data_IF_575873586228
#
_entry.id   IF_575873586228
#
_cell.length_a   1.000
_cell.length_b   1.000
_cell.length_c   1.000
_cell.angle_alpha   90.00
_cell.angle_beta   90.00
_cell.angle_gamma   90.00
#
_symmetry.space_group_name_H-M   'P 1'
#
loop_
_entity.id
_entity.type
_entity.pdbx_description
1 polymer ?
#
# COMPACT_ATOMS: atom_id res chain seq x y z
N UNK A 1 25.96 0.88 -15.04
CA UNK A 1 25.43 1.70 -15.65
C UNK A 1 25.00 2.62 -15.41
N UNK A 2 24.53 4.10 -15.20
CA UNK A 2 23.80 5.05 -14.77
C UNK A 2 22.56 5.53 -15.76
N UNK A 3 21.42 5.63 -15.16
CA UNK A 3 19.79 6.24 -15.53
C UNK A 3 19.96 7.99 -14.64
N UNK A 4 19.08 8.63 -14.79
CA UNK A 4 18.28 10.00 -14.83
C UNK A 4 17.21 9.66 -14.76
N UNK A 5 16.46 9.89 -13.95
CA UNK A 5 14.89 9.93 -14.09
C UNK A 5 14.22 11.07 -13.58
N UNK A 6 13.29 12.24 -13.93
CA UNK A 6 13.02 13.41 -13.55
C UNK A 6 11.75 13.43 -12.13
N UNK A 7 11.63 14.45 -11.86
CA UNK A 7 11.05 13.95 -10.37
C UNK A 7 10.13 15.15 -10.27
N UNK A 8 8.50 14.62 -10.13
CA UNK A 8 7.31 15.84 -10.25
C UNK A 8 6.47 15.97 -9.07
N UNK A 9 6.27 16.41 -8.13
CA UNK A 9 5.00 16.21 -7.37
C UNK A 9 5.62 14.83 -6.73
N UNK A 10 6.63 14.63 -6.10
CA UNK A 10 7.44 13.61 -5.62
C UNK A 10 7.24 11.88 -6.25
N UNK A 11 6.50 12.05 -7.79
CA UNK A 11 6.85 11.04 -8.46
C UNK A 11 7.95 10.91 -9.87
N UNK A 12 8.32 9.53 -10.39
CA UNK A 12 9.38 9.61 -11.09
C UNK A 12 8.35 9.54 -12.50
N UNK A 13 9.15 10.39 -13.18
CA UNK A 13 8.79 10.66 -14.67
C UNK A 13 10.07 10.67 -15.57
N UNK A 14 9.63 9.33 -16.46
CA UNK A 14 10.08 9.04 -17.49
C UNK A 14 11.99 8.39 -16.70
N UNK A 15 12.36 7.32 -17.39
CA UNK A 15 13.90 6.79 -16.75
C UNK A 15 14.38 7.11 -18.41
N UNK A 16 15.67 7.70 -18.28
CA UNK A 16 16.32 7.85 -19.13
C UNK A 16 17.01 6.65 -19.74
N UNK A 17 17.56 6.12 -20.93
CA UNK A 17 18.37 4.70 -21.31
C UNK A 17 19.42 5.42 -20.57
N UNK A 18 19.98 3.86 -20.61
CA UNK A 18 21.55 3.30 -19.53
C UNK A 18 22.45 4.13 -20.40
N UNK A 19 23.61 4.33 -19.77
CA UNK A 19 24.85 5.15 -20.26
C UNK A 19 25.73 4.01 -19.57
N UNK A 20 26.66 3.36 -20.55
CA UNK A 20 27.51 2.78 -20.11
C UNK A 20 28.82 3.63 -18.56
N UNK A 21 28.99 3.74 -17.63
CA UNK A 21 30.57 4.87 -17.36
C UNK A 21 31.05 3.90 -16.61
N UNK A 22 32.41 3.93 -16.76
CA UNK A 22 33.53 3.12 -16.50
C UNK A 22 34.13 4.27 -15.04
N UNK A 23 33.89 3.61 -13.77
CA UNK A 23 34.91 4.47 -12.35
C UNK A 23 35.95 3.42 -12.21
N UNK A 24 37.03 4.53 -12.43
CA UNK A 24 38.65 4.03 -11.69
C UNK A 24 38.07 3.92 -10.29
N UNK A 25 38.78 2.79 -10.10
CA UNK A 25 39.02 1.65 -8.59
C UNK A 25 39.28 3.15 -7.66
N UNK A 26 38.99 3.45 -6.41
CA UNK A 26 38.26 4.24 -5.37
C UNK A 26 38.18 5.72 -5.94
N UNK A 27 37.48 5.96 -6.97
CA UNK A 27 36.83 7.05 -7.22
C UNK A 27 35.20 7.22 -7.06
N UNK A 28 35.01 8.35 -6.55
CA UNK A 28 33.14 7.88 -6.61
C UNK A 28 32.31 8.63 -7.55
N UNK A 29 31.32 8.10 -7.95
CA UNK A 29 30.70 8.00 -9.22
C UNK A 29 30.30 9.49 -8.93
N UNK A 30 30.37 10.50 -10.00
CA UNK A 30 29.94 11.82 -10.38
C UNK A 30 29.01 11.37 -11.47
N UNK A 31 27.50 12.20 -11.25
CA UNK A 31 26.79 12.55 -12.11
C UNK A 31 26.40 13.85 -12.56
N UNK A 32 26.36 14.57 -13.90
CA UNK A 32 26.17 15.95 -14.35
C UNK A 32 24.70 15.84 -13.79
N UNK A 33 24.55 17.21 -13.79
CA UNK A 33 22.99 17.62 -13.83
C UNK A 33 22.76 18.20 -15.20
N UNK A 34 21.12 17.02 -15.63
CA UNK A 34 20.67 17.16 -16.59
C UNK A 34 20.02 18.99 -16.64
N UNK A 35 19.62 19.14 -17.99
CA UNK A 35 19.46 20.74 -18.40
C UNK A 35 17.97 21.28 -17.49
N UNK A 36 18.16 21.87 -16.79
CA UNK A 36 16.68 22.51 -15.94
C UNK A 36 15.36 22.20 -16.87
N UNK A 37 14.50 21.77 -16.02
CA UNK A 37 12.76 21.59 -16.94
C UNK A 37 12.21 22.60 -15.93
N UNK A 38 11.21 23.57 -16.44
CA UNK A 38 10.58 23.92 -15.27
C UNK A 38 8.95 23.45 -14.63
N UNK A 39 8.72 22.20 -15.49
CA UNK A 39 7.60 21.15 -14.71
C UNK A 39 7.76 20.43 -14.25
N UNK A 40 9.64 20.36 -13.46
CA UNK A 40 9.73 19.09 -12.54
C UNK A 40 10.64 19.58 -11.63
N UNK A 41 10.29 19.35 -10.14
CA UNK A 41 10.96 19.73 -9.08
C UNK A 41 11.90 19.09 -8.63
N UNK A 42 12.91 18.02 -9.56
CA UNK A 42 14.15 18.21 -9.76
C UNK A 42 14.55 17.01 -10.56
N UNK A 43 15.52 16.42 -10.39
CA UNK A 43 16.09 14.84 -11.11
C UNK A 43 16.80 13.87 -9.88
N UNK A 44 16.82 12.80 -10.48
CA UNK A 44 17.51 11.65 -9.33
C UNK A 44 18.20 10.91 -10.19
N UNK A 45 20.02 10.20 -9.82
CA UNK A 45 20.82 9.57 -10.68
C UNK A 45 20.06 7.88 -9.79
N UNK A 46 20.13 6.98 -11.25
CA UNK A 46 19.75 5.68 -11.01
C UNK A 46 21.15 5.04 -11.25
N UNK A 47 21.78 4.21 -10.38
CA UNK A 47 22.93 3.98 -10.72
C UNK A 47 23.23 2.34 -10.38
N UNK A 48 23.67 1.70 -11.23
CA UNK A 48 24.11 -0.17 -11.00
C UNK A 48 25.19 -0.18 -11.32
N UNK A 49 25.85 -0.88 -10.38
CA UNK A 49 27.32 -1.48 -10.92
C UNK A 49 26.87 -3.27 -11.83
N UNK A 50 27.48 -2.87 -12.65
CA UNK A 50 27.74 -4.60 -13.43
C UNK A 50 28.75 -5.74 -12.70
N UNK A 51 28.00 -6.38 -12.11
CA UNK A 51 28.30 -7.36 -10.72
C UNK A 51 28.51 -8.82 -11.96
N UNK A 52 28.77 -9.73 -10.95
CA UNK A 52 28.38 -10.92 -12.05
C UNK A 52 27.18 -11.17 -12.74
N UNK A 53 27.23 -12.06 -13.29
CA UNK A 53 25.10 -11.85 -14.09
C UNK A 53 24.30 -12.71 -13.00
N UNK A 54 23.54 -11.68 -13.21
CA UNK A 54 22.79 -11.41 -11.67
C UNK A 54 22.64 -11.35 -10.35
N UNK A 55 23.94 -10.04 -10.00
CA UNK A 55 24.05 -9.17 -9.37
C UNK A 55 24.11 -7.73 -9.66
N UNK A 56 23.21 -7.48 -9.92
CA UNK A 56 22.96 -5.38 -9.70
C UNK A 56 23.00 -4.95 -8.48
N UNK A 57 24.39 -4.39 -8.11
CA UNK A 57 24.22 -3.51 -7.12
C UNK A 57 23.43 -1.78 -7.04
N UNK A 58 22.64 -1.43 -6.10
CA UNK A 58 22.04 -0.11 -6.41
C UNK A 58 22.36 0.46 -5.45
N UNK A 59 22.96 2.28 -6.01
CA UNK A 59 23.11 2.99 -4.76
C UNK A 59 22.06 3.26 -3.83
N UNK A 60 22.41 4.13 -2.78
CA UNK A 60 21.39 4.31 -2.13
C UNK A 60 20.55 5.68 -2.68
N UNK A 61 19.76 6.11 -3.30
CA UNK A 61 18.68 6.82 -3.64
C UNK A 61 18.65 8.08 -2.45
N UNK A 62 18.76 9.50 -3.32
CA UNK A 62 18.85 10.39 -2.25
C UNK A 62 17.78 10.54 -1.86
N UNK A 63 17.46 11.16 -0.62
CA UNK A 63 16.94 11.44 -0.07
C UNK A 63 15.80 12.59 0.08
N UNK A 64 16.25 13.39 -1.26
CA UNK A 64 15.16 14.37 -1.82
C UNK A 64 15.68 14.59 -3.46
N UNK A 65 14.79 14.89 -4.32
CA UNK A 65 15.17 15.56 -5.37
C UNK A 65 16.57 16.28 -5.71
N UNK A 66 17.44 15.95 -6.45
CA UNK A 66 18.75 17.14 -6.57
C UNK A 66 18.02 17.81 -7.62
N UNK A 67 18.21 19.19 -7.06
CA UNK A 67 18.30 20.04 -7.59
C UNK A 67 18.90 20.40 -9.05
N UNK A 68 18.28 20.77 -10.48
CA UNK A 68 19.03 21.01 -11.67
C UNK A 68 19.78 22.43 -11.57
N UNK A 69 21.07 21.63 -12.41
CA UNK A 69 22.52 22.73 -12.09
C UNK A 69 23.04 22.24 -10.91
N UNK A 70 22.82 21.07 -9.97
CA UNK A 70 23.81 20.73 -9.21
C UNK A 70 23.81 19.26 -9.46
N UNK A 71 25.80 18.86 -9.46
CA UNK A 71 25.59 17.51 -9.61
C UNK A 71 25.61 16.80 -9.27
N UNK A 72 25.22 15.65 -8.95
CA UNK A 72 25.43 14.38 -8.12
C UNK A 72 26.45 13.10 -7.65
N UNK A 73 26.85 13.40 -6.54
CA UNK A 73 27.89 12.81 -6.43
C UNK A 73 27.74 11.67 -5.30
N UNK A 74 28.32 10.06 -5.63
CA UNK A 74 27.93 8.93 -4.86
C UNK A 74 28.52 9.36 -3.32
N UNK A 75 27.75 9.21 -2.67
CA UNK A 75 28.06 9.34 -0.99
C UNK A 75 29.11 8.12 -0.74
N UNK A 76 30.05 7.78 0.20
CA UNK A 76 30.84 7.13 0.48
C UNK A 76 30.35 5.73 1.51
N UNK A 77 30.73 4.80 0.84
CA UNK A 77 29.80 3.34 1.29
C UNK A 77 28.75 2.81 1.03
N UNK A 78 27.86 2.84 -0.18
CA UNK A 78 26.79 3.16 -0.53
C UNK A 78 25.73 2.00 -1.41
N UNK A 79 26.89 0.88 -2.11
CA UNK A 79 25.51 -0.06 -2.37
C UNK A 79 24.67 -0.79 -1.28
N UNK A 80 23.89 -0.69 -2.02
CA UNK A 80 22.39 -1.47 -1.37
C UNK A 80 22.36 -3.21 -2.10
N UNK A 81 22.46 -3.98 -1.05
CA UNK A 81 22.83 -5.32 -1.48
C UNK A 81 20.87 -5.67 -1.80
N UNK A 82 19.99 -5.08 -1.99
CA UNK A 82 18.59 -5.61 -2.00
C UNK A 82 17.75 -4.78 -2.86
N UNK A 83 18.34 -3.98 -4.05
CA UNK A 83 17.75 -2.94 -4.67
C UNK A 83 16.64 -3.80 -5.89
N UNK A 84 15.55 -2.96 -5.55
CA UNK A 84 14.29 -3.31 -6.88
C UNK A 84 14.57 -3.01 -8.33
N UNK A 85 14.35 -4.15 -9.30
CA UNK A 85 14.63 -3.83 -10.73
C UNK A 85 14.44 -2.35 -11.20
N UNK A 86 15.17 -2.48 -12.16
CA UNK A 86 14.33 -0.90 -13.42
C UNK A 86 14.72 -1.37 -15.05
N UNK A 87 15.51 -2.59 -15.02
CA UNK A 87 15.96 -3.41 -16.20
C UNK A 87 14.86 -4.33 -17.09
N UNK A 88 13.64 -4.08 -16.55
CA UNK A 88 12.16 -4.87 -17.13
C UNK A 88 11.65 -3.94 -17.92
N UNK A 89 11.15 -3.99 -19.65
CA UNK A 89 10.95 -3.36 -20.28
C UNK A 89 9.19 -2.77 -19.62
N UNK A 90 8.50 -3.37 -18.64
CA UNK A 90 7.34 -2.98 -18.15
C UNK A 90 8.27 -2.04 -16.80
N UNK A 91 8.94 -2.12 -16.52
CA UNK A 91 8.94 -1.14 -15.36
C UNK A 91 9.81 0.18 -15.98
N UNK A 92 10.21 0.47 -17.61
CA UNK A 92 10.69 1.60 -18.03
C UNK A 92 9.33 2.20 -18.57
N UNK A 93 8.31 1.69 -19.02
CA UNK A 93 6.75 1.56 -19.31
C UNK A 93 5.75 2.04 -17.87
N UNK A 94 6.26 1.95 -16.69
CA UNK A 94 5.70 2.14 -15.34
C UNK A 94 5.67 3.15 -14.90
N UNK A 95 4.54 3.52 -14.66
CA UNK A 95 4.31 4.93 -13.44
C UNK A 95 4.94 4.73 -12.55
N UNK A 96 5.71 5.50 -11.59
CA UNK A 96 6.78 5.28 -9.87
C UNK A 96 6.56 6.30 -9.29
N UNK A 97 5.57 5.91 -8.33
CA UNK A 97 5.57 6.83 -7.29
C UNK A 97 6.56 6.62 -6.29
N UNK A 98 7.15 8.05 -5.68
CA UNK A 98 8.50 8.03 -4.49
C UNK A 98 7.83 8.71 -3.44
N UNK A 99 9.03 8.45 -2.58
CA UNK A 99 7.83 8.70 -0.92
C UNK A 99 6.99 8.20 -1.00
N UNK A 100 6.19 7.13 -1.16
CA UNK A 100 5.08 6.88 -0.27
C UNK A 100 5.29 6.15 0.98
N UNK A 101 4.81 6.76 1.67
CA UNK A 101 4.67 6.30 3.15
C UNK A 101 4.60 4.71 3.48
N UNK A 102 4.96 4.31 4.11
CA UNK A 102 5.01 2.40 4.03
C UNK A 102 3.24 2.14 5.12
N UNK A 103 2.59 0.38 4.65
CA UNK A 103 1.95 0.76 5.49
C UNK A 103 0.42 1.63 5.27
N UNK A 104 0.24 2.56 3.90
CA UNK A 104 -0.61 3.06 3.49
C UNK A 104 -0.97 3.14 2.35
N UNK A 105 -2.52 2.92 2.47
CA UNK A 105 -3.39 3.67 1.31
C UNK A 105 -3.66 4.79 0.31
N UNK A 106 -3.43 4.71 -0.28
CA UNK A 106 -3.30 6.00 -1.44
C UNK A 106 -4.19 5.31 -2.56
N UNK A 107 -4.98 6.74 -2.92
CA UNK A 107 -5.69 6.44 -4.12
C UNK A 107 -5.01 7.27 -5.43
N UNK A 108 -5.27 6.46 -6.55
CA UNK A 108 -4.23 6.93 -7.98
C UNK A 108 -5.68 7.04 -8.55
N UNK A 109 -5.69 8.84 -9.14
CA UNK A 109 -6.44 8.40 -10.16
C UNK A 109 -5.60 8.39 -11.92
N UNK A 110 -6.23 7.55 -12.83
CA UNK A 110 -5.62 7.92 -13.69
C UNK A 110 -6.58 8.58 -14.81
N UNK A 111 -5.70 9.11 -15.69
CA UNK A 111 -6.45 10.11 -16.84
C UNK A 111 -5.49 9.98 -17.95
N UNK A 112 -5.73 9.79 -18.75
CA UNK A 112 -4.87 9.83 -20.16
C UNK A 112 -5.14 11.41 -20.91
N UNK A 113 -3.99 11.97 -20.83
CA UNK A 113 -3.59 13.46 -21.25
C UNK A 113 -3.66 13.55 -23.05
N UNK A 114 -4.71 14.14 -23.46
CA UNK A 114 -4.61 13.94 -25.14
C UNK A 114 -3.36 14.95 -25.36
N UNK A 115 -2.93 15.76 -25.37
CA UNK A 115 -2.07 16.84 -25.37
C UNK A 115 -0.63 15.99 -25.31
N UNK A 116 -0.50 15.31 -24.67
CA UNK A 116 0.86 15.16 -24.42
C UNK A 116 0.79 13.27 -24.97
N UNK A 117 -0.35 12.84 -25.04
CA UNK A 117 -0.05 11.53 -25.38
C UNK A 117 -0.23 10.24 -24.30
N UNK A 118 0.12 10.73 -22.89
CA UNK A 118 0.46 9.67 -22.07
C UNK A 118 -0.78 9.30 -20.76
N UNK A 119 -0.69 8.50 -19.68
CA UNK A 119 -1.12 8.12 -19.20
C UNK A 119 -0.57 8.50 -17.58
N UNK A 120 -1.29 9.58 -17.22
CA UNK A 120 -1.28 10.45 -15.51
C UNK A 120 -1.56 9.53 -14.85
N UNK A 121 -0.96 9.50 -13.64
CA UNK A 121 -1.32 8.92 -12.36
C UNK A 121 -1.39 10.14 -11.22
N UNK A 122 -2.53 10.97 -11.38
CA UNK A 122 -1.86 12.34 -10.29
C UNK A 122 -2.51 11.65 -8.76
N UNK A 123 -1.45 11.84 -7.79
CA UNK A 123 -1.14 11.17 -7.25
C UNK A 123 -2.51 11.58 -5.68
N UNK A 124 -3.15 10.84 -5.32
CA UNK A 124 -4.15 11.26 -3.93
C UNK A 124 -3.08 11.39 -2.78
N UNK A 125 -3.83 12.22 -2.19
CA UNK A 125 -3.31 13.36 -0.72
C UNK A 125 -3.52 12.15 0.50
N UNK A 126 -2.69 11.62 1.29
CA UNK A 126 -2.39 10.81 2.28
C UNK A 126 -4.01 10.61 3.03
N UNK A 127 -4.94 9.28 3.13
CA UNK A 127 -6.04 8.99 3.55
C UNK A 127 -7.20 9.47 2.85
N UNK A 128 -7.60 10.20 1.56
CA UNK A 128 -8.97 10.09 1.13
C UNK A 128 -8.87 10.27 -0.01
N UNK A 129 -10.52 10.49 -0.65
CA UNK A 129 -10.21 10.90 -2.13
C UNK A 129 -9.76 11.89 -2.34
N UNK A 130 -9.20 12.82 -3.48
CA UNK A 130 -8.54 13.80 -3.87
C UNK A 130 -9.18 14.58 -4.44
N UNK A 131 -9.86 15.58 -4.11
CA UNK A 131 -11.18 16.45 -4.81
C UNK A 131 -10.13 17.04 -5.93
N UNK A 132 -9.24 17.43 -6.08
CA UNK A 132 -8.43 18.58 -6.84
C UNK A 132 -7.83 17.24 -7.88
N UNK A 133 -7.37 16.12 -7.35
CA UNK A 133 -6.51 14.73 -8.01
C UNK A 133 -7.54 14.43 -9.11
N UNK A 134 -9.20 14.39 -8.76
CA UNK A 134 -9.88 14.09 -8.93
C UNK A 134 -10.38 14.99 -10.19
N UNK A 135 -10.54 16.41 -9.56
CA UNK A 135 -11.07 17.45 -10.57
C UNK A 135 -10.09 17.70 -11.62
N UNK A 136 -8.50 17.09 -11.66
CA UNK A 136 -7.54 17.56 -12.81
C UNK A 136 -7.90 16.35 -13.80
N UNK A 137 -8.41 14.87 -13.56
CA UNK A 137 -8.50 13.91 -14.13
C UNK A 137 -9.95 13.84 -15.31
N UNK A 138 -10.99 15.20 -14.73
CA UNK A 138 -11.70 15.32 -15.63
C UNK A 138 -11.91 16.68 -16.02
N UNK A 139 -10.76 17.44 -16.48
CA UNK A 139 -10.55 18.74 -17.49
C UNK A 139 -10.82 18.07 -18.82
N UNK A 140 -10.81 19.02 -19.10
CA UNK A 140 -11.67 18.81 -21.02
C UNK A 140 -10.11 18.10 -21.76
N UNK A 141 -9.18 18.47 -21.31
CA UNK A 141 -7.62 17.87 -21.88
C UNK A 141 -7.31 16.43 -20.99
N UNK A 142 -8.15 15.84 -20.11
CA UNK A 142 -7.75 14.56 -19.86
C UNK A 142 -9.12 13.96 -20.56
N UNK A 143 -8.81 12.19 -20.71
CA UNK A 143 -9.69 11.62 -20.24
C UNK A 143 -9.72 10.78 -19.61
N UNK A 144 -10.83 10.69 -18.35
CA UNK A 144 -10.63 9.60 -17.05
C UNK A 144 -10.70 8.65 -17.19
N UNK A 145 -9.57 7.71 -16.82
CA UNK A 145 -9.55 5.99 -16.98
C UNK A 145 -9.67 5.26 -16.00
N UNK A 146 -9.81 5.98 -14.61
CA UNK A 146 -10.36 4.70 -13.45
C UNK A 146 -10.00 5.47 -12.30
N UNK A 147 -10.35 5.08 -11.22
CA UNK A 147 -9.54 5.43 -9.68
C UNK A 147 -8.65 3.66 -9.61
N UNK A 148 -7.31 4.16 -9.36
CA UNK A 148 -6.26 2.68 -8.47
C UNK A 148 -6.23 2.94 -6.74
N UNK A 149 -6.62 1.86 -6.25
CA UNK A 149 -6.22 2.14 -4.97
C UNK A 149 -5.06 1.01 -4.78
N UNK A 150 -3.93 1.56 -4.21
CA UNK A 150 -2.70 0.81 -3.73
C UNK A 150 -2.65 1.02 -2.20
N UNK A 151 -1.98 -0.34 -1.63
CA UNK A 151 -1.50 0.05 -0.14
C UNK A 151 0.31 -0.11 -0.52
N UNK A 152 0.93 0.10 0.55
CA UNK A 152 2.13 0.18 0.26
C UNK A 152 2.61 -1.05 1.78
N UNK A 153 3.49 -1.77 1.57
CA UNK A 153 3.80 -2.28 2.23
C UNK A 153 4.47 -1.98 3.59
N UNK A 154 4.51 -2.77 4.44
CA UNK A 154 4.86 -2.28 5.38
C UNK A 154 6.17 -1.93 5.93
N UNK A 155 6.88 -1.06 7.04
CA UNK A 155 8.31 -0.36 6.56
C UNK A 155 8.87 -1.87 8.29
N UNK A 156 9.60 -2.14 7.35
CA UNK A 156 10.50 -3.32 8.02
C UNK A 156 10.14 -4.91 7.30
N UNK A 157 11.19 -5.33 6.87
CA UNK A 157 10.98 -7.45 6.20
C UNK A 157 11.39 -6.68 5.39
N UNK A 158 13.04 -7.13 5.28
CA UNK A 158 14.19 -7.58 4.86
C UNK A 158 13.92 -9.19 4.51
N UNK A 159 13.26 -9.63 3.71
CA UNK A 159 12.54 -11.19 3.81
C UNK A 159 13.28 -11.26 1.82
N UNK A 160 14.29 -12.02 2.06
CA UNK A 160 14.21 -13.13 0.64
C UNK A 160 13.41 -14.09 0.92
N UNK A 161 12.39 -14.23 -0.04
CA UNK A 161 11.53 -15.37 -0.17
C UNK A 161 10.87 -14.83 -1.55
N UNK A 162 11.06 -15.61 -2.60
CA UNK A 162 10.49 -16.40 -3.42
C UNK A 162 9.13 -17.12 -2.92
N UNK A 163 7.79 -16.75 -3.24
CA UNK A 163 6.76 -17.45 -2.30
C UNK A 163 5.46 -16.41 -2.07
N UNK A 164 4.99 -16.71 -3.34
CA UNK A 164 3.18 -16.36 -2.72
C UNK A 164 2.78 -16.19 -1.72
N UNK A 165 2.16 -14.83 -1.07
CA UNK A 165 1.60 -14.48 -0.03
C UNK A 165 0.93 -13.54 0.57
N UNK A 166 0.08 -12.89 0.31
CA UNK A 166 -1.10 -13.59 0.55
C UNK A 166 -1.66 -12.04 1.33
N UNK A 167 -2.16 -11.47 0.82
CA UNK A 167 -2.86 -10.21 1.56
C UNK A 167 -3.20 -10.52 2.38
N UNK A 168 -2.83 -10.04 4.02
CA UNK A 168 -3.49 -10.20 5.27
C UNK A 168 -4.13 -9.50 5.67
N UNK A 169 -5.66 -9.74 5.28
CA UNK A 169 -7.22 -8.72 5.58
C UNK A 169 -7.08 -9.48 7.10
N UNK A 170 -7.98 -8.32 7.66
CA UNK A 170 -7.76 -8.54 9.11
C UNK A 170 -8.96 -9.21 9.56
N UNK A 171 -8.30 -10.30 10.11
CA UNK A 171 -9.11 -11.37 11.31
C UNK A 171 -8.91 -11.53 12.00
N UNK A 172 -10.00 -12.08 12.87
CA UNK A 172 -9.95 -12.09 14.24
C UNK A 172 -9.93 -13.93 15.26
N UNK A 173 -9.61 -14.04 15.89
CA UNK A 173 -10.22 -14.61 16.86
C UNK A 173 -11.38 -15.35 17.03
N UNK A 174 -11.97 -16.62 16.58
CA UNK A 174 -13.80 -17.13 16.93
C UNK A 174 -13.95 -16.54 18.35
N UNK A 175 -13.20 -16.16 18.90
CA UNK A 175 -13.91 -15.30 20.29
C UNK A 175 -14.38 -14.11 20.11
N UNK A 176 -14.19 -13.22 19.46
CA UNK A 176 -14.68 -12.16 18.89
C UNK A 176 -16.08 -12.05 18.42
N UNK A 177 -17.00 -11.21 19.57
CA UNK A 177 -18.34 -10.99 19.01
C UNK A 177 -18.60 -9.83 18.45
N UNK A 178 -20.04 -10.50 17.60
CA UNK A 178 -20.53 -9.18 16.69
C UNK A 178 -21.26 -8.76 17.33
N UNK A 179 -22.06 -7.28 17.11
CA UNK A 179 -23.51 -7.11 17.29
C UNK A 179 -24.06 -7.43 16.28
N UNK A 180 -25.21 -8.64 16.28
CA UNK A 180 -25.77 -8.52 15.26
C UNK A 180 -27.69 -8.49 15.42
N UNK A 181 -28.20 -7.83 14.52
CA UNK A 181 -29.78 -7.03 15.03
C UNK A 181 -31.10 -7.89 15.11
N UNK A 182 -30.83 -9.43 15.14
CA UNK A 182 -31.88 -10.43 15.73
C UNK A 182 -31.11 -10.85 16.75
N UNK A 183 -29.76 -12.05 17.06
CA UNK A 183 -29.63 -12.65 17.97
C UNK A 183 -28.53 -11.75 18.98
N UNK A 184 -28.84 -10.59 18.73
CA UNK A 184 -27.59 -9.68 20.10
C UNK A 184 -26.44 -10.14 19.41
N UNK A 185 -25.47 -10.63 20.65
CA UNK A 185 -24.25 -10.14 20.68
C UNK A 185 -23.73 -12.12 20.05
N UNK A 186 -22.84 -12.61 19.18
CA UNK A 186 -22.68 -13.15 18.24
C UNK A 186 -21.31 -13.70 18.47
N UNK A 187 -20.94 -15.05 18.85
CA UNK A 187 -19.28 -15.04 18.62
C UNK A 187 -19.09 -15.10 16.70
N UNK A 188 -17.92 -14.70 16.13
CA UNK A 188 -17.79 -14.33 14.68
C UNK A 188 -17.70 -15.50 14.32
N UNK A 189 -17.08 -16.81 14.97
CA UNK A 189 -16.99 -18.44 14.22
C UNK A 189 -19.01 -18.93 14.19
N UNK A 190 -19.72 -17.86 15.09
CA UNK A 190 -21.14 -18.47 14.73
C UNK A 190 -22.03 -17.84 14.19
N UNK A 191 -21.52 -16.58 13.81
CA UNK A 191 -22.07 -15.51 12.77
C UNK A 191 -23.04 -16.36 11.60
N UNK A 192 -23.80 -15.98 10.99
CA UNK A 192 -24.98 -17.14 9.40
C UNK A 192 -24.42 -16.00 8.36
N UNK A 193 -23.96 -16.38 7.69
CA UNK A 193 -23.61 -15.66 6.41
C UNK A 193 -24.84 -16.24 5.08
N UNK A 194 -25.01 -15.23 4.26
CA UNK A 194 -26.35 -15.77 3.28
C UNK A 194 -25.46 -17.12 2.41
N UNK A 195 -24.60 -17.39 2.02
CA UNK A 195 -23.92 -18.50 1.64
C UNK A 195 -23.94 -19.59 2.03
N UNK A 196 -24.08 -19.78 2.94
CA UNK A 196 -24.51 -21.40 4.69
C UNK A 196 -25.88 -21.17 4.77
N UNK A 197 -26.41 -19.74 4.80
CA UNK A 197 -27.99 -19.99 5.51
C UNK A 197 -28.96 -19.37 4.65
N UNK A 198 -28.40 -18.30 3.68
CA UNK A 198 -29.88 -18.32 2.80
C UNK A 198 -30.34 -17.21 2.82
N UNK A 199 -31.96 -17.04 3.41
CA UNK A 199 -32.62 -16.08 4.07
C UNK A 199 -32.83 -16.73 5.74
N UNK A 200 -31.66 -17.01 6.47
CA UNK A 200 -31.40 -17.43 7.94
C UNK A 200 -30.09 -16.69 8.18
N UNK A 201 -29.24 -16.06 7.33
CA UNK A 201 -28.58 -14.93 7.31
C UNK A 201 -28.49 -14.15 8.63
N UNK A 202 -27.39 -13.53 9.29
CA UNK A 202 -27.23 -12.58 9.99
C UNK A 202 -27.06 -11.06 9.48
N UNK A 203 -28.04 -10.51 10.13
CA UNK A 203 -27.86 -9.26 9.75
C UNK A 203 -26.72 -8.14 10.89
N UNK A 204 -25.75 -7.51 10.83
CA UNK A 204 -24.92 -7.22 11.86
C UNK A 204 -24.90 -5.79 11.70
N UNK A 205 -24.66 -4.69 12.91
CA UNK A 205 -24.67 -3.44 13.00
C UNK A 205 -23.30 -2.89 12.52
N UNK A 206 -23.26 -2.14 10.89
CA UNK A 206 -21.92 -2.04 10.62
C UNK A 206 -21.16 -0.65 11.63
N UNK A 207 -21.89 0.48 11.63
CA UNK A 207 -22.21 1.86 11.84
C UNK A 207 -23.18 2.06 13.36
N UNK A 208 -22.89 2.61 13.99
CA UNK A 208 -23.98 3.06 14.73
C UNK A 208 -25.15 3.08 14.54
N UNK A 209 -26.15 2.68 14.28
CA UNK A 209 -27.94 2.81 14.06
C UNK A 209 -27.77 2.16 12.37
N UNK A 210 -27.09 1.73 11.56
CA UNK A 210 -26.37 1.56 10.52
C UNK A 210 -26.27 -0.56 10.43
N UNK A 211 -27.09 -1.36 9.46
CA UNK A 211 -27.20 -2.54 9.84
C UNK A 211 -26.79 -3.39 8.54
N UNK A 212 -26.03 -4.25 8.11
CA UNK A 212 -25.48 -5.37 6.59
C UNK A 212 -25.58 -6.27 6.89
N UNK A 213 -25.94 -7.03 6.04
CA UNK A 213 -26.12 -8.57 5.72
C UNK A 213 -24.70 -9.18 5.44
N UNK A 214 -24.70 -10.21 6.03
CA UNK A 214 -22.90 -10.73 6.04
C UNK A 214 -23.21 -11.84 4.77
N UNK A 215 -22.57 -11.23 4.21
CA UNK A 215 -22.34 -12.08 2.74
C UNK A 215 -21.98 -13.59 3.05
N UNK A 216 -20.61 -13.43 3.65
CA UNK A 216 -19.72 -14.56 3.90
C UNK A 216 -19.22 -13.78 5.73
N UNK A 217 -18.61 -15.56 5.74
CA UNK A 217 -17.87 -15.61 7.03
C UNK A 217 -16.79 -16.28 6.54
N UNK A 218 -15.46 -15.68 6.33
CA UNK A 218 -14.45 -15.98 6.07
C UNK A 218 -13.35 -16.36 7.07
N UNK A 219 -13.02 -17.83 6.45
CA UNK A 219 -12.11 -18.58 7.41
C UNK A 219 -10.67 -18.86 7.20
N UNK A 220 -9.63 -18.18 7.68
CA UNK A 220 -7.96 -18.27 7.37
C UNK A 220 -7.05 -19.07 8.20
N UNK A 221 -6.40 -20.38 7.96
CA UNK A 221 -5.63 -20.36 8.23
C UNK A 221 -4.32 -19.72 9.07
N UNK A 222 -4.16 -19.45 10.26
CA UNK A 222 -3.70 -18.73 10.30
C UNK A 222 -1.66 -18.56 11.60
N UNK A 223 -1.00 -17.99 11.36
CA UNK A 223 -0.16 -18.62 12.29
C UNK A 223 0.83 -17.62 12.36
N UNK A 224 0.88 -16.56 13.28
CA UNK A 224 1.23 -15.65 13.62
C UNK A 224 0.87 -14.76 15.01
N UNK A 225 1.97 -13.60 14.93
CA UNK A 225 1.44 -12.66 15.96
C UNK A 225 -0.25 -11.74 15.76
N UNK A 226 -0.66 -11.48 16.94
CA UNK A 226 -2.08 -10.77 16.90
C UNK A 226 -1.89 -10.03 18.07
N UNK A 227 -3.21 -9.08 17.69
CA UNK A 227 -2.83 -7.95 18.84
C UNK A 227 -4.47 -8.54 19.89
N UNK A 228 -3.82 -8.24 21.44
CA UNK A 228 -4.87 -8.58 22.27
C UNK A 228 -5.94 -7.23 22.54
N UNK A 229 -7.55 -7.54 22.17
CA UNK A 229 -8.09 -6.47 22.40
C UNK A 229 -9.10 -6.49 23.87
N UNK A 230 -9.61 -7.39 24.10
CA UNK A 230 -10.62 -8.16 25.04
C UNK A 230 -9.55 -9.63 26.02
N UNK A 231 -10.30 -10.06 27.06
CA UNK A 231 -10.37 -11.52 27.04
C UNK A 231 -10.49 -12.50 26.39
N UNK A 232 -9.57 -13.26 25.99
CA UNK A 232 -9.66 -14.40 25.02
C UNK A 232 -10.01 -13.95 23.09
N UNK A 233 -10.10 -12.13 22.89
CA UNK A 233 -10.18 -11.51 21.94
C UNK A 233 -8.57 -11.23 21.11
N UNK A 234 -8.22 -12.01 20.31
CA UNK A 234 -7.15 -11.50 19.28
C UNK A 234 -7.25 -10.77 17.71
N UNK A 235 -6.56 -10.13 17.57
CA UNK A 235 -6.85 -9.40 15.86
C UNK A 235 -5.65 -9.49 15.57
N UNK A 236 -5.63 -10.03 14.09
CA UNK A 236 -4.04 -9.51 13.39
C UNK A 236 -3.72 -8.19 13.10
N UNK A 237 -2.86 -7.80 13.19
CA UNK A 237 -2.19 -6.11 13.20
C UNK A 237 -2.75 -5.64 12.45
N UNK A 238 -2.45 -5.83 10.98
CA UNK A 238 -3.53 -5.47 10.17
C UNK A 238 -4.41 -4.98 10.46
N UNK A 239 -5.04 -5.25 10.77
CA UNK A 239 -7.40 -5.17 11.35
C UNK A 239 -7.41 -3.37 11.60
N UNK A 240 -7.68 -2.91 10.82
CA UNK A 240 -8.65 -1.68 11.02
C UNK A 240 -9.38 -1.59 11.81
N UNK A 241 -9.73 -0.55 12.90
CA UNK A 241 -10.60 0.15 13.22
C UNK A 241 -10.96 1.39 13.37
N UNK A 242 -12.16 2.03 13.59
CA UNK A 242 -13.06 3.61 12.96
C UNK A 242 -12.34 3.96 14.84
N UNK A 243 -11.80 4.97 15.00
CA UNK A 243 -11.27 5.92 15.82
C UNK A 243 -11.29 7.18 15.53
N UNK A 244 -12.04 8.25 15.81
CA UNK A 244 -11.81 9.27 15.94
C UNK A 244 -12.49 10.01 14.27
N UNK A 245 -13.17 8.97 13.62
CA UNK A 245 -13.27 9.27 11.99
C UNK A 245 -12.43 8.88 10.88
N UNK A 246 -11.07 8.17 11.60
CA UNK A 246 -9.87 7.49 10.81
C UNK A 246 -10.10 6.18 10.99
N UNK A 247 -9.55 4.96 10.22
CA UNK A 247 -9.36 3.83 10.48
C UNK A 247 -7.78 3.35 11.08
N UNK A 248 -7.47 3.43 12.19
CA UNK A 248 -6.53 3.04 12.57
C UNK A 248 -6.13 1.32 13.09
N UNK A 249 -5.02 1.25 12.46
CA UNK A 249 -4.51 -0.63 12.68
C UNK A 249 -4.28 -0.58 14.01
N UNK A 250 -4.96 -2.05 14.52
CA UNK A 250 -4.72 -2.43 15.52
C UNK A 250 -3.41 -2.61 16.23
N UNK A 251 -2.49 -2.80 15.30
CA UNK A 251 -1.15 -2.53 16.20
C UNK A 251 -0.73 -1.16 16.83
N UNK A 252 -1.65 -0.09 16.77
CA UNK A 252 -1.16 1.06 17.27
C UNK A 252 -2.27 0.81 18.59
N UNK A 253 -3.63 0.21 18.46
CA UNK A 253 -4.86 0.55 19.77
C UNK A 253 -4.19 -0.18 21.12
N UNK A 254 -3.00 -1.02 20.90
CA UNK A 254 -2.71 -2.13 22.00
C UNK A 254 -1.16 -2.52 21.96
N UNK A 255 -0.31 -2.91 22.62
CA UNK A 255 1.30 -3.23 22.57
C UNK A 255 1.20 -4.69 23.06
N UNK A 256 -0.24 -4.88 23.50
CA UNK A 256 0.05 -6.73 24.24
C UNK A 256 -0.35 -7.70 22.61
N UNK A 257 0.70 -8.67 22.46
CA UNK A 257 0.90 -9.52 21.10
C UNK A 257 1.14 -10.65 21.97
N UNK A 258 0.40 -12.02 20.82
CA UNK A 258 0.18 -13.19 21.67
C UNK A 258 0.36 -13.63 20.19
N UNK A 259 1.42 -14.77 19.93
CA UNK A 259 1.41 -15.61 19.22
C UNK A 259 0.03 -16.55 18.84
N UNK A 260 -0.56 -16.46 17.77
CA UNK A 260 -1.70 -17.55 17.37
C UNK A 260 -1.35 -18.47 16.67
N UNK A 261 -1.72 -20.11 16.55
CA UNK A 261 -1.74 -20.46 15.63
C UNK A 261 -3.47 -21.52 15.47
N UNK A 262 -4.14 -21.36 14.51
CA UNK A 262 -5.56 -21.67 14.29
C UNK A 262 -5.84 -21.29 13.18
N UNK A 263 -7.61 -21.08 13.48
CA UNK A 263 -8.28 -20.63 12.59
C UNK A 263 -8.73 -18.93 12.77
N UNK A 264 -8.49 -18.01 12.14
CA UNK A 264 -8.90 -16.65 11.86
C UNK A 264 -9.63 -16.44 10.93
N UNK A 265 -10.78 -15.60 11.54
CA UNK A 265 -12.26 -15.40 11.13
C UNK A 265 -12.16 -13.94 10.55
N UNK A 266 -12.56 -13.80 9.37
CA UNK A 266 -13.52 -12.10 8.95
C UNK A 266 -14.70 -12.47 8.63
N UNK A 267 -15.41 -11.05 8.37
CA UNK A 267 -16.86 -11.17 8.07
C UNK A 267 -16.65 -10.27 6.57
N UNK A 268 -17.78 -10.88 5.19
CA UNK A 268 -18.24 -10.03 4.28
C UNK A 268 -19.12 -9.44 4.44
N UNK A 269 -19.44 -8.19 4.83
CA UNK A 269 -20.83 -7.81 4.74
C UNK A 269 -21.44 -6.99 2.96
N UNK A 270 -22.21 -7.17 3.12
CA UNK A 270 -23.34 -6.62 1.58
C UNK A 270 -23.36 -5.10 2.38
N UNK A 271 -23.59 -4.07 0.94
CA UNK A 271 -23.55 -2.97 1.24
C UNK A 271 -22.88 -2.16 1.23
N UNK A 272 -22.93 -0.91 1.52
CA UNK A 272 -21.62 0.33 0.99
C UNK A 272 -21.05 0.11 2.04
N UNK A 273 -20.87 -0.15 3.54
CA UNK A 273 -20.36 -0.05 4.82
C UNK A 273 -20.03 -1.18 4.98
N UNK A 274 -18.46 -0.58 4.54
CA UNK A 274 -17.97 -2.68 4.13
C UNK A 274 -16.73 -2.62 5.91
N UNK A 275 -17.77 -2.85 6.77
CA UNK A 275 -17.48 -2.74 8.49
C UNK A 275 -18.13 -3.28 9.16
N UNK A 276 -18.07 -3.78 10.55
CA UNK A 276 -18.73 -3.76 11.65
C UNK A 276 -18.39 -3.74 12.82
N UNK A 277 -19.86 -3.90 13.72
CA UNK A 277 -19.83 -3.63 14.93
C UNK A 277 -19.20 -4.43 15.97
N UNK A 278 -18.22 -4.55 17.15
CA UNK A 278 -17.65 -5.40 17.98
C UNK A 278 -18.91 -5.30 19.43
N UNK A 279 -18.67 -6.06 20.45
CA UNK A 279 -19.14 -6.45 21.62
C UNK A 279 -18.41 -4.86 22.57
N UNK A 280 -17.39 -4.56 22.23
CA UNK A 280 -17.31 -3.18 23.13
C UNK A 280 -17.48 -2.33 22.37
N UNK A 281 -18.17 -2.04 21.16
CA UNK A 281 -18.57 -0.81 20.58
C UNK A 281 -17.50 -0.48 19.26
N UNK A 282 -16.49 -1.05 19.41
CA UNK A 282 -15.40 -0.31 18.15
C UNK A 282 -16.16 -1.18 16.93
N UNK A 283 -15.54 -0.47 15.61
CA UNK A 283 -15.88 -0.79 14.90
C UNK A 283 -15.02 -1.29 13.73
N UNK A 284 -14.91 -2.47 13.52
CA UNK A 284 -13.82 -3.18 12.77
C UNK A 284 -13.94 -3.28 10.94
N UNK A 285 -12.98 -2.48 10.34
CA UNK A 285 -13.02 -2.60 8.83
C UNK A 285 -13.38 -4.47 8.38
N UNK A 286 -14.16 -4.18 7.51
CA UNK A 286 -14.02 -5.45 6.59
C UNK A 286 -12.94 -4.97 5.45
N UNK A 287 -11.81 -5.65 5.31
CA UNK A 287 -10.81 -5.84 4.47
C UNK A 287 -11.47 -6.86 2.95
N UNK A 288 -11.63 -6.48 2.18
CA UNK A 288 -12.31 -7.72 0.63
C UNK A 288 -10.81 -7.59 0.27
N UNK A 289 -10.97 -8.84 -0.08
CA UNK A 289 -9.89 -9.13 -0.77
C UNK A 289 -10.63 -9.19 -2.50
#
# INVERSE_FOLDING_TARGET
QARIAFVREKMMMGISTSTGISIPVNSLLKITSPASDPDYDGWVPLANEGGLAGFERRQVDPVSPVAFGTDWTEPAGHFDADGTRYNQPNQARGIHSWNLVVSTAYKIYLSYSKDDAIVEASGGTFTGPDAQAASRSGRDLYQPLGLLDITTPAAGGSGSGSGGGGGGGGCFTAAARIRTKKRGLVRICDVRSIEEWGKRADVVETMPGSFGLVAKVLRHRFNGKMVKLGPGVYVTESHSFAVGGDWTSAALLSKERRWFTGTAYNLEIMGENHCYALEDGRVAHNVLK
#
